data_IF_616516490818
#
_entry.id   IF_616516490818
#
_cell.length_a   1.000
_cell.length_b   1.000
_cell.length_c   1.000
_cell.angle_alpha   90.00
_cell.angle_beta   90.00
_cell.angle_gamma   90.00
#
_symmetry.space_group_name_H-M   'P 1'
#
loop_
_entity.id
_entity.type
_entity.pdbx_description
1 polymer ?
#
# COMPACT_ATOMS: atom_id res chain seq x y z
N UNK A 1 -9.18 -5.74 7.80
CA UNK A 1 -9.12 -4.23 7.62
C UNK A 1 -9.43 -3.53 6.17
N UNK A 2 -10.06 -2.88 5.63
CA UNK A 2 -10.09 -2.84 4.28
C UNK A 2 -8.91 -1.65 4.17
N UNK A 3 -8.08 -2.08 2.52
CA UNK A 3 -6.86 -1.64 2.45
C UNK A 3 -7.13 -1.29 0.99
N UNK A 4 -6.12 -0.41 0.48
CA UNK A 4 -5.76 -0.39 -0.95
C UNK A 4 -4.25 -0.55 -1.31
N UNK A 5 -4.06 -1.06 -1.91
CA UNK A 5 -2.82 -2.29 -2.26
C UNK A 5 -2.42 -2.34 -3.65
N UNK A 6 -0.78 -2.47 -4.51
CA UNK A 6 -0.86 -2.56 -5.47
C UNK A 6 -1.27 -4.37 -5.11
N UNK A 7 -1.82 -4.91 -6.35
CA UNK A 7 -2.24 -6.25 -6.18
C UNK A 7 -1.25 -6.81 -7.60
N UNK A 8 -0.65 -6.35 -8.35
CA UNK A 8 0.14 -6.60 -9.22
C UNK A 8 0.56 -5.04 -9.97
N UNK A 9 2.05 -5.56 -10.83
CA UNK A 9 2.44 -4.25 -11.99
C UNK A 9 0.99 -3.83 -12.76
N UNK A 10 0.74 -2.57 -12.40
CA UNK A 10 -0.57 -1.90 -12.95
C UNK A 10 -1.41 -2.21 -12.71
N UNK A 11 -1.64 -2.49 -11.57
CA UNK A 11 -3.10 -2.95 -10.48
C UNK A 11 -2.83 -2.62 -9.55
N UNK A 12 -4.19 -1.79 -8.99
CA UNK A 12 -4.34 -1.80 -7.65
C UNK A 12 -5.70 -2.26 -7.24
N UNK A 13 -6.09 -2.06 -6.12
CA UNK A 13 -7.86 -2.54 -5.70
C UNK A 13 -7.89 -2.58 -3.63
N UNK A 14 -8.97 -2.75 -3.54
CA UNK A 14 -8.90 -2.74 -1.87
C UNK A 14 -9.01 -4.53 -1.89
N UNK A 15 -8.80 -4.53 -0.73
CA UNK A 15 -8.40 -6.10 -0.32
C UNK A 15 -8.66 -6.07 1.41
N UNK A 16 -9.14 -7.06 1.74
CA UNK A 16 -9.48 -7.34 3.38
C UNK A 16 -7.83 -7.87 3.59
N UNK A 17 -7.41 -7.29 4.62
CA UNK A 17 -6.10 -7.82 5.27
C UNK A 17 -6.24 -7.68 7.17
N UNK A 18 -5.49 -8.54 7.53
CA UNK A 18 -5.32 -8.57 9.20
C UNK A 18 -4.92 -6.97 9.79
N UNK A 19 -5.55 -6.51 10.76
CA UNK A 19 -5.17 -5.12 11.62
C UNK A 19 -3.55 -5.61 12.12
N UNK A 20 -2.84 -4.88 11.88
CA UNK A 20 -1.30 -5.06 12.50
C UNK A 20 -1.87 -5.07 13.88
N UNK A 21 -0.49 -5.64 14.84
CA UNK A 21 -0.31 -5.50 16.02
C UNK A 21 0.56 -4.59 16.18
N UNK A 22 0.92 -4.02 16.83
CA UNK A 22 2.23 -2.57 17.06
C UNK A 22 3.47 -3.95 17.74
N UNK A 23 4.25 -2.96 17.91
CA UNK A 23 5.36 -3.74 18.31
C UNK A 23 6.07 -2.66 19.32
N UNK A 24 7.21 -3.11 19.99
CA UNK A 24 7.68 -2.21 20.88
C UNK A 24 7.91 -0.91 20.60
N UNK A 25 7.69 0.33 20.71
CA UNK A 25 7.94 1.46 20.41
C UNK A 25 6.62 2.13 19.20
N UNK A 26 6.00 1.22 19.09
CA UNK A 26 5.22 1.29 18.07
C UNK A 26 3.80 2.15 18.11
N UNK A 27 2.99 2.64 17.26
CA UNK A 27 1.43 2.91 17.85
C UNK A 27 0.48 2.45 16.89
N UNK A 28 -0.29 2.32 17.37
CA UNK A 28 -1.73 1.99 16.08
C UNK A 28 -2.52 3.06 15.87
N UNK A 29 -2.24 3.81 14.67
CA UNK A 29 -3.18 5.03 14.29
C UNK A 29 -4.82 4.51 13.16
N UNK A 30 -5.93 4.70 13.87
CA UNK A 30 -7.30 5.00 13.02
C UNK A 30 -6.90 6.00 11.75
N UNK A 31 -6.31 5.44 10.52
CA UNK A 31 -6.47 6.65 9.44
C UNK A 31 -7.78 7.58 9.34
N UNK A 32 -7.81 9.01 9.58
CA UNK A 32 -9.63 9.82 9.42
C UNK A 32 -9.20 9.94 7.77
N UNK A 33 -8.43 10.04 7.03
CA UNK A 33 -8.26 10.59 5.91
C UNK A 33 -7.21 10.21 5.45
N UNK A 34 -7.28 9.76 4.18
CA UNK A 34 -5.78 9.78 2.99
C UNK A 34 -5.68 10.90 1.88
N UNK A 35 -5.01 11.44 1.15
CA UNK A 35 -5.06 12.02 0.56
C UNK A 35 -4.03 11.18 -0.60
N UNK A 36 -3.92 11.32 -2.34
CA UNK A 36 -3.21 11.15 -3.09
C UNK A 36 -2.23 11.94 -3.18
N UNK A 37 -0.95 11.64 -3.37
CA UNK A 37 0.45 12.26 -3.46
C UNK A 37 0.30 11.37 -5.39
N UNK A 38 1.56 12.30 -6.38
CA UNK A 38 1.81 12.61 -7.76
C UNK A 38 2.66 11.00 -7.17
N UNK A 39 3.74 10.82 -6.28
CA UNK A 39 4.20 9.51 -6.06
C UNK A 39 3.41 7.97 -6.49
N UNK A 40 2.26 8.22 -6.11
CA UNK A 40 1.34 7.00 -5.83
C UNK A 40 1.47 6.54 -7.50
N UNK A 41 0.87 7.66 -8.14
CA UNK A 41 1.12 6.94 -9.98
C UNK A 41 2.30 6.53 -10.05
N UNK A 42 3.38 7.46 -9.60
CA UNK A 42 5.11 6.37 -9.90
C UNK A 42 5.22 5.13 -9.68
N UNK A 43 4.44 5.10 -8.49
CA UNK A 43 4.51 3.11 -8.21
C UNK A 43 3.37 2.46 -9.19
N UNK A 44 2.04 2.66 -9.00
CA UNK A 44 0.88 2.30 -9.90
C UNK A 44 1.23 2.01 -11.44
N UNK A 45 1.87 3.19 -12.16
CA UNK A 45 2.35 3.36 -13.68
C UNK A 45 3.36 2.13 -13.68
N UNK A 46 4.53 1.67 -13.04
CA UNK A 46 5.40 1.26 -12.60
C UNK A 46 5.33 -0.63 -13.68
N UNK A 47 6.28 -0.20 -14.55
CA UNK A 47 6.19 -1.57 -15.28
C UNK A 47 7.10 -2.73 -14.29
N UNK A 48 6.96 -4.21 -14.53
CA UNK A 48 8.19 -5.27 -13.91
C UNK A 48 9.34 -4.88 -14.12
N UNK A 49 10.15 -4.86 -13.18
CA UNK A 49 11.38 -4.96 -13.25
C UNK A 49 11.89 -3.26 -13.57
N UNK A 50 10.94 -2.08 -13.00
CA UNK A 50 11.59 -0.82 -12.68
C UNK A 50 12.06 -0.58 -11.15
N UNK A 51 11.36 -1.35 -10.20
CA UNK A 51 11.90 -1.50 -8.66
C UNK A 51 12.68 -2.45 -8.20
N UNK A 52 13.93 -2.40 -7.26
CA UNK A 52 14.49 -3.69 -6.70
C UNK A 52 13.91 -4.30 -6.16
N UNK A 53 12.51 -4.54 -6.11
CA UNK A 53 11.53 -5.10 -5.07
C UNK A 53 10.64 -6.17 -5.77
N UNK A 54 9.57 -7.41 -5.53
CA UNK A 54 8.33 -7.70 -6.11
C UNK A 54 7.32 -7.12 -5.21
N UNK A 55 5.95 -7.00 -5.75
CA UNK A 55 4.98 -7.11 -5.05
C UNK A 55 4.44 -7.91 -4.58
N UNK A 56 3.87 -7.85 -3.11
CA UNK A 56 2.78 -9.15 -2.85
C UNK A 56 2.33 -9.95 -3.62
#
# INVERSE_FOLDING_TARGET
MHAYQLLDWQKAGFREIAVPEPGPGQVRVRIGGAGLCHSDLLFLDAPPGRWPFALP
#
